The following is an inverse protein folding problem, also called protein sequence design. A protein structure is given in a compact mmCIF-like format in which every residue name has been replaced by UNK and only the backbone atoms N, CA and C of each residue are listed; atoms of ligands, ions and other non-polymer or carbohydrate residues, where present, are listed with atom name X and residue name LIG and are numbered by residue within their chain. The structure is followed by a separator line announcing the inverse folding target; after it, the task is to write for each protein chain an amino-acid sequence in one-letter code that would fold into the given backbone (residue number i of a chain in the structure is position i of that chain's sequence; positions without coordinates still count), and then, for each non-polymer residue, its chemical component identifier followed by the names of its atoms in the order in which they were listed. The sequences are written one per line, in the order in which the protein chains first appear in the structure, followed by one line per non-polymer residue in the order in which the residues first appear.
data_IF_004843298788
#
_entry.id   IF_004843298788
#
_cell.length_a   1.000
_cell.length_b   1.000
_cell.length_c   1.000
_cell.angle_alpha   90.00
_cell.angle_beta   90.00
_cell.angle_gamma   90.00
#
_symmetry.space_group_name_H-M   'P 1'
#
loop_
_entity.id
_entity.type
_entity.pdbx_description
1 polymer ?
#
# COMPACT_ATOMS: atom_id res chain seq x y z
N UNK A 1 -1.59 8.86 0.32
CA UNK A 1 -2.44 7.54 0.59
C UNK A 1 -1.17 6.90 0.92
N UNK A 2 -1.67 5.83 1.95
CA UNK A 2 -0.43 4.72 2.06
C UNK A 2 -0.72 3.38 0.89
N UNK A 3 0.26 2.71 0.68
CA UNK A 3 0.29 1.68 -0.15
C UNK A 3 -0.52 0.26 0.17
N UNK A 4 -1.15 0.34 0.94
CA UNK A 4 -1.80 -0.81 1.50
C UNK A 4 -3.60 -0.37 1.57
N UNK A 5 -3.51 0.86 1.68
CA UNK A 5 -5.17 1.50 1.04
C UNK A 5 -5.39 1.61 -0.96
N UNK A 6 -4.10 1.80 -1.58
CA UNK A 6 -4.42 1.23 -2.67
C UNK A 6 -4.71 0.36 -3.17
N UNK A 7 -3.51 -0.68 -3.22
CA UNK A 7 -3.25 -2.44 -3.33
C UNK A 7 -4.60 -2.96 -3.34
N UNK A 8 -5.15 -4.05 -4.19
CA UNK A 8 -6.72 -4.15 -4.24
C UNK A 8 -7.94 -3.43 -4.56
N UNK A 9 -7.42 -1.82 -5.10
CA UNK A 9 -8.64 -1.33 -5.73
C UNK A 9 -8.34 -1.38 -7.11
N UNK A 10 -9.88 -0.96 -7.64
CA UNK A 10 -10.35 -1.44 -8.86
C UNK A 10 -9.09 -0.44 -10.08
N UNK A 11 -9.13 -1.16 -11.00
CA UNK A 11 -8.55 -0.32 -12.27
C UNK A 11 -9.30 -0.05 -12.99
N UNK A 12 -10.15 1.24 -13.58
CA UNK A 12 -10.75 1.25 -14.60
C UNK A 12 -10.27 2.34 -15.90
N UNK A 13 -10.48 1.85 -17.22
CA UNK A 13 -10.44 2.49 -18.40
C UNK A 13 -10.47 3.82 -18.58
N UNK A 14 -10.00 4.50 -19.79
CA UNK A 14 -11.00 5.96 -19.68
C UNK A 14 -12.70 5.91 -19.90
N UNK A 15 -13.22 4.40 -20.30
CA UNK A 15 -14.23 4.39 -20.52
C UNK A 15 -14.84 3.73 -19.76
N UNK A 16 -14.45 4.07 -18.38
CA UNK A 16 -14.82 3.45 -17.08
C UNK A 16 -15.36 2.12 -17.46
N UNK A 17 -15.02 1.21 -18.00
CA UNK A 17 -14.78 -0.28 -18.38
C UNK A 17 -14.00 -1.28 -16.66
N UNK A 18 -14.37 -1.95 -15.50
CA UNK A 18 -14.10 -2.31 -15.27
C UNK A 18 -12.47 -3.80 -16.09
N UNK A 19 -11.06 -2.76 -15.62
CA UNK A 19 -9.87 -3.85 -16.25
C UNK A 19 -9.67 -4.79 -14.94
N UNK A 20 -9.00 -4.41 -13.93
CA UNK A 20 -8.85 -5.43 -12.82
C UNK A 20 -8.88 -4.55 -11.59
N UNK A 21 -7.46 -5.07 -10.64
CA UNK A 21 -7.68 -4.82 -9.51
C UNK A 21 -5.90 -4.28 -9.30
N UNK A 22 -5.53 -3.34 -8.60
CA UNK A 22 -4.14 -3.01 -8.39
C UNK A 22 -3.04 -4.31 -7.70
N UNK A 23 -1.93 -5.13 -8.24
CA UNK A 23 -2.09 -6.07 -7.69
C UNK A 23 -0.67 -5.54 -6.64
N UNK A 24 0.08 -4.54 -7.30
CA UNK A 24 1.60 -4.33 -6.90
C UNK A 24 2.50 -2.93 -7.43
N UNK A 25 2.86 -2.21 -7.05
CA UNK A 25 3.73 -0.57 -6.83
C UNK A 25 4.57 -0.86 -7.04
N UNK A 26 5.61 -0.03 -8.24
CA UNK A 26 7.04 -0.10 -8.67
C UNK A 26 7.68 1.03 -7.90
N UNK A 27 8.22 1.07 -7.53
CA UNK A 27 9.35 2.43 -6.85
C UNK A 27 10.93 2.40 -7.36
N UNK A 28 11.32 3.54 -8.26
CA UNK A 28 12.97 3.93 -7.94
C UNK A 28 13.21 4.24 -6.72
N UNK A 29 13.96 3.36 -5.73
CA UNK A 29 14.73 3.72 -4.74
C UNK A 29 15.80 4.59 -4.47
N UNK A 30 16.12 5.47 -5.51
CA UNK A 30 17.03 6.73 -5.68
C UNK A 30 16.25 8.18 -5.59
N UNK A 31 15.44 7.59 -6.66
CA UNK A 31 14.46 9.02 -7.04
C UNK A 31 13.21 9.31 -6.36
N UNK A 32 12.66 7.68 -5.37
CA UNK A 32 11.94 7.91 -4.95
C UNK A 32 10.18 7.95 -5.90
N UNK A 33 10.55 7.99 -7.16
CA UNK A 33 9.38 8.04 -8.49
C UNK A 33 8.64 6.88 -7.98
N UNK A 34 7.47 7.12 -8.29
CA UNK A 34 6.46 5.68 -9.07
C UNK A 34 7.65 5.26 -10.29
N UNK A 35 7.45 3.89 -10.72
CA UNK A 35 7.73 3.72 -12.15
C UNK A 35 6.95 2.66 -12.92
N UNK A 36 5.92 2.69 -12.09
CA UNK A 36 4.60 1.74 -12.64
C UNK A 36 3.70 0.82 -11.24
N UNK A 37 2.82 0.12 -11.99
CA UNK A 37 1.44 -0.27 -11.30
C UNK A 37 1.48 -1.42 -11.78
N UNK A 38 1.25 -2.67 -11.45
CA UNK A 38 0.98 -3.61 -12.21
C UNK A 38 -0.76 -4.16 -11.47
N UNK A 39 -1.42 -4.40 -12.43
CA UNK A 39 -2.55 -4.44 -12.71
C UNK A 39 -2.63 -5.96 -12.49
N UNK A 40 -3.83 -6.52 -12.14
CA UNK A 40 -4.05 -8.20 -12.23
C UNK A 40 -5.38 -8.44 -12.46
N UNK A 41 -5.84 -9.28 -13.17
CA UNK A 41 -6.81 -10.06 -13.69
C UNK A 41 -7.33 -11.57 -13.42
N UNK A 42 -8.39 -12.16 -13.62
CA UNK A 42 -8.56 -13.50 -13.19
C UNK A 42 -8.18 -13.91 -12.39
N UNK A 43 -8.66 -15.35 -12.09
CA UNK A 43 -8.47 -15.87 -10.64
C UNK A 43 -7.08 -16.73 -10.30
N UNK A 44 -6.98 -16.70 -8.61
CA UNK A 44 -5.58 -17.29 -8.33
C UNK A 44 -4.57 -17.82 -8.91
N UNK A 45 -5.15 -19.00 -9.69
CA UNK A 45 -4.79 -19.88 -10.69
C UNK A 45 -4.14 -19.45 -12.11
N UNK A 46 -5.02 -18.93 -12.68
CA UNK A 46 -4.57 -17.82 -14.80
C UNK A 46 -4.64 -16.65 -13.58
N UNK A 47 -3.98 -16.19 -13.02
CA UNK A 47 -3.74 -15.02 -12.66
C UNK A 47 -2.79 -14.05 -13.73
N UNK A 48 -3.52 -13.21 -14.58
CA UNK A 48 -2.70 -12.52 -15.54
C UNK A 48 -2.40 -10.79 -14.63
N UNK A 49 -1.36 -10.52 -15.54
CA UNK A 49 -0.79 -9.03 -14.80
C UNK A 49 -0.43 -8.11 -16.08
N UNK A 50 -0.86 -7.14 -15.95
CA UNK A 50 -1.02 -6.05 -16.54
C UNK A 50 0.05 -4.82 -16.35
N UNK A 51 1.13 -4.20 -16.96
CA UNK A 51 2.00 -3.20 -16.45
C UNK A 51 1.35 -2.08 -17.27
N UNK A 52 1.20 -0.84 -15.95
CA UNK A 52 0.42 0.60 -16.50
C UNK A 52 1.79 1.45 -15.47
N UNK A 53 2.04 2.20 -16.97
CA UNK A 53 3.16 2.95 -16.66
C UNK A 53 2.61 4.87 -16.20
N UNK A 54 3.73 4.84 -15.35
CA UNK A 54 2.89 6.44 -14.76
C UNK A 54 2.35 7.62 -15.85
N UNK A 55 3.01 7.48 -16.69
CA UNK A 55 2.32 8.54 -18.21
C UNK A 55 0.92 8.11 -18.59
N UNK A 56 0.60 6.83 -18.21
CA UNK A 56 -0.72 6.28 -18.46
C UNK A 56 -1.99 6.00 -17.64
N UNK A 57 -1.97 7.06 -15.99
CA UNK A 57 -2.36 6.82 -15.17
C UNK A 57 -2.65 8.45 -15.32
N UNK A 58 -4.52 8.28 -15.11
CA UNK A 58 -4.85 9.48 -15.20
C UNK A 58 -5.26 10.13 -13.65
N UNK A 59 -5.43 9.05 -12.88
CA UNK A 59 -6.04 9.64 -11.14
C UNK A 59 -6.15 8.44 -10.35
N UNK A 60 -5.55 8.46 -9.53
CA UNK A 60 -5.91 7.48 -7.97
C UNK A 60 -6.67 7.72 -7.25
N UNK A 61 -7.61 7.59 -7.03
CA UNK A 61 -8.52 7.93 -5.86
C UNK A 61 -8.99 6.17 -5.41
N UNK A 62 -10.37 6.03 -5.37
CA UNK A 62 -10.97 5.32 -4.69
C UNK A 62 -11.16 3.84 -6.18
N UNK A 63 -10.91 4.50 -7.18
CA UNK A 63 -10.03 3.48 -8.21
C UNK A 63 -8.49 4.13 -8.55
N UNK A 64 -8.36 3.37 -9.53
CA UNK A 64 -6.83 3.99 -10.49
C UNK A 64 -7.99 4.16 -11.87
N UNK A 65 -7.86 5.04 -12.26
CA UNK A 65 -8.19 5.58 -13.66
C UNK A 65 -7.08 5.40 -15.10
N UNK A 66 -7.02 4.66 -15.92
CA UNK A 66 -5.86 4.99 -16.97
C UNK A 66 -6.75 5.27 -18.42
N UNK A 67 -5.42 5.73 -19.58
CA UNK A 67 -5.67 6.13 -20.53
C UNK A 67 -5.68 4.85 -21.24
N UNK A 68 -4.78 4.15 -20.97
CA UNK A 68 -4.94 2.82 -22.20
C UNK A 68 -6.20 2.23 -22.03
N UNK A 69 -7.07 1.44 -22.95
CA UNK A 69 -8.24 1.40 -23.21
C UNK A 69 -8.38 -0.36 -22.65
N UNK A 70 -9.02 -0.87 -22.14
CA UNK A 70 -9.15 -2.43 -21.60
C UNK A 70 -8.92 -3.84 -22.41
N UNK A 71 -9.54 -2.95 -23.54
CA UNK A 71 -8.92 -4.41 -24.72
C UNK A 71 -7.16 -4.70 -25.29
N UNK A 72 -6.68 -3.19 -25.35
CA UNK A 72 -5.31 -2.90 -25.33
C UNK A 72 -4.39 -3.62 -24.02
N UNK A 73 -4.81 -3.28 -22.91
CA UNK A 73 -4.06 -3.88 -21.88
C UNK A 73 -4.29 -5.55 -21.66
N UNK A 74 -5.10 -6.32 -22.01
CA UNK A 74 -5.82 -7.22 -22.06
C UNK A 74 -5.33 -8.27 -23.32
N UNK A 75 -4.99 -7.71 -24.40
CA UNK A 75 -3.90 -8.32 -25.48
C UNK A 75 -1.91 -8.05 -24.39
N UNK A 76 -1.70 -7.27 -23.92
CA UNK A 76 -0.33 -6.74 -23.52
C UNK A 76 -0.10 -7.37 -22.15
N UNK A 77 -1.24 -8.55 -21.74
CA UNK A 77 -1.16 -9.21 -20.63
C UNK A 77 0.06 -10.15 -20.46
N UNK A 78 0.58 -10.19 -19.06
CA UNK A 78 1.69 -11.07 -18.47
C UNK A 78 1.28 -12.38 -17.68
N UNK A 79 1.77 -13.56 -17.70
CA UNK A 79 1.75 -14.62 -17.04
C UNK A 79 2.16 -14.09 -15.69
N UNK A 80 3.24 -13.05 -15.53
CA UNK A 80 4.10 -13.28 -14.09
C UNK A 80 4.53 -11.24 -14.66
N UNK A 81 4.90 -11.16 -13.07
CA UNK A 81 5.20 -9.94 -12.90
C UNK A 81 6.79 -9.69 -13.32
N UNK A 82 7.45 -8.91 -13.62
CA UNK A 82 8.98 -9.47 -14.16
C UNK A 82 9.63 -9.01 -12.89
N UNK A 83 10.46 -9.54 -12.71
CA UNK A 83 11.52 -9.41 -11.23
C UNK A 83 12.29 -8.12 -11.16
N UNK A 84 12.25 -7.48 -10.01
CA UNK A 84 12.57 -6.43 -9.68
C UNK A 84 14.06 -6.13 -10.18
N UNK A 85 14.62 -5.00 -10.96
CA UNK A 85 16.05 -4.99 -11.26
C UNK A 85 16.97 -3.63 -10.78
N UNK A 86 17.89 -3.74 -9.88
CA UNK A 86 18.45 -2.75 -9.58
C UNK A 86 18.03 -1.74 -8.63
N UNK A 87 17.56 -0.87 -8.84
CA UNK A 87 17.01 -0.06 -8.06
C UNK A 87 15.54 0.56 -8.02
N UNK A 88 14.45 -0.12 -9.71
CA UNK A 88 13.30 -0.26 -9.59
C UNK A 88 12.99 -1.38 -8.93
N UNK A 89 11.68 -1.12 -7.63
CA UNK A 89 11.56 -2.23 -6.37
C UNK A 89 10.10 -2.19 -6.43
N UNK A 90 9.74 -3.08 -6.27
CA UNK A 90 8.29 -3.22 -5.75
C UNK A 90 7.70 -3.19 -4.29
N UNK A 91 6.54 -2.91 -4.13
CA UNK A 91 6.16 -2.05 -2.68
C UNK A 91 6.25 -3.29 -1.68
N UNK A 92 5.93 -4.65 -2.31
CA UNK A 92 5.39 -5.51 -1.33
C UNK A 92 7.62 -6.42 -0.97
N UNK A 93 8.54 -5.73 -1.91
CA UNK A 93 9.72 -5.77 -1.30
C UNK A 93 10.18 -5.11 -0.03
N UNK A 94 9.90 -3.62 -0.24
CA UNK A 94 9.64 -2.92 0.73
C UNK A 94 8.81 -3.05 2.16
N UNK A 95 8.07 -3.53 2.13
CA UNK A 95 7.21 -3.78 2.97
C UNK A 95 8.04 -5.12 3.76
N UNK A 96 7.56 -5.40 5.32
CA UNK A 96 8.14 -6.07 5.58
C UNK A 96 9.75 -5.99 5.85
N UNK A 97 10.48 -5.20 5.33
CA UNK A 97 11.82 -5.10 5.77
C UNK A 97 12.07 -4.33 6.86
N UNK A 98 13.36 -4.75 6.99
CA UNK A 98 13.75 -4.57 8.68
C UNK A 98 14.48 -3.23 8.13
N UNK A 99 14.35 -2.38 8.89
CA UNK A 99 14.91 -1.01 9.22
C UNK A 99 16.05 -1.00 10.21
N UNK A 100 17.10 -0.35 9.72
CA UNK A 100 18.17 -0.05 11.02
C UNK A 100 18.56 1.64 11.24
N UNK A 101 18.48 1.65 12.45
CA UNK A 101 18.68 3.23 12.97
C UNK A 101 20.35 3.33 12.39
N UNK A 102 21.15 4.81 12.61
CA UNK A 102 22.12 5.39 12.56
C UNK A 102 23.31 4.45 13.26
N UNK A 103 22.99 4.14 14.14
CA UNK A 103 23.67 3.03 15.47
C UNK A 103 23.94 1.76 15.01
N UNK A 104 23.22 1.21 13.84
CA UNK A 104 22.95 -0.03 13.33
C UNK A 104 21.82 -0.75 14.45
N UNK A 105 20.85 -0.47 14.76
CA UNK A 105 19.95 -1.43 15.83
C UNK A 105 18.63 -1.31 15.08
N UNK A 106 17.99 -2.65 14.88
CA UNK A 106 16.88 -3.28 15.23
C UNK A 106 15.71 -2.05 15.25
N UNK A 107 15.47 -1.06 14.01
CA UNK A 107 14.63 -0.13 14.60
C UNK A 107 12.78 -0.89 13.90
N UNK A 108 12.48 -2.20 13.91
CA UNK A 108 11.32 -2.80 13.22
C UNK A 108 11.36 -2.94 11.78
N UNK A 109 10.16 -3.04 11.40
CA UNK A 109 9.53 -3.39 9.67
C UNK A 109 9.14 -2.33 9.02
N UNK A 110 9.42 -2.17 8.14
CA UNK A 110 7.90 -0.96 7.06
C UNK A 110 6.85 -1.76 7.13
N UNK A 111 5.80 -1.19 8.00
CA UNK A 111 4.17 -2.01 7.78
C UNK A 111 3.85 -0.96 6.11
N UNK A 112 3.99 0.38 6.12
CA UNK A 112 3.15 0.82 4.42
C UNK A 112 4.06 1.72 3.89
N UNK A 113 3.81 2.29 2.84
CA UNK A 113 4.49 3.15 2.02
C UNK A 113 3.60 4.31 1.82
N UNK A 114 3.94 5.71 2.50
CA UNK A 114 2.94 6.97 1.61
C UNK A 114 3.21 7.38 0.69
N UNK A 115 2.46 7.58 0.02
CA UNK A 115 2.72 8.35 -1.76
C UNK A 115 2.08 9.60 -2.30
N UNK A 116 2.73 10.50 -2.38
CA UNK A 116 1.74 11.78 -3.15
C UNK A 116 1.33 10.63 -4.49
N UNK A 117 0.08 10.80 -4.85
CA UNK A 117 -0.66 11.12 -5.38
C UNK A 117 -0.06 11.67 -7.08
N UNK A 118 -0.15 12.92 -6.53
CA UNK A 118 -0.41 13.87 -7.50
C UNK A 118 1.43 14.32 -7.97
N UNK A 119 2.21 14.05 -7.49
CA UNK A 119 3.61 14.01 -7.68
C UNK A 119 3.84 12.44 -7.98
N UNK A 120 3.37 11.24 -8.00
CA UNK A 120 3.77 9.95 -8.22
C UNK A 120 5.07 9.92 -6.80
N UNK A 121 5.17 10.32 -6.06
CA UNK A 121 6.33 9.44 -5.41
C UNK A 121 6.15 9.45 -3.73
N UNK A 122 7.18 8.25 -3.77
CA UNK A 122 6.92 8.07 -1.62
C UNK A 122 7.27 9.10 -1.09
N UNK A 123 6.51 9.92 -0.14
CA UNK A 123 7.12 10.93 0.76
C UNK A 123 7.56 10.37 1.54
N UNK A 124 7.16 9.03 2.28
CA UNK A 124 7.90 8.46 3.78
C UNK A 124 7.40 6.92 3.72
N UNK A 125 8.25 6.26 4.65
CA UNK A 125 7.53 4.92 4.81
C UNK A 125 7.29 4.89 6.64
N UNK A 126 6.12 4.34 6.84
CA UNK A 126 5.75 3.97 8.27
C UNK A 126 6.40 2.57 8.41
N UNK A 127 7.05 2.83 9.76
CA UNK A 127 7.70 1.40 10.50
C UNK A 127 6.95 0.94 12.04
N UNK A 128 6.75 -0.06 11.54
CA UNK A 128 5.90 -0.82 12.95
C UNK A 128 6.90 -1.90 13.69
N UNK A 129 7.18 -1.68 15.07
CA UNK A 129 7.96 -2.25 15.86
C UNK A 129 6.64 -2.92 17.34
N UNK A 130 6.65 -4.23 17.35
CA UNK A 130 6.06 -5.06 17.91
C UNK A 130 6.48 -4.45 19.31
N UNK A 131 5.62 -3.94 19.97
CA UNK A 131 6.02 -3.67 21.74
C UNK A 131 5.17 -4.42 22.75
N UNK A 132 4.28 -5.45 22.32
CA UNK A 132 3.33 -6.44 23.05
C UNK A 132 2.36 -7.05 22.14
N UNK A 133 2.17 -8.26 22.72
CA UNK A 133 0.90 -9.42 21.74
C UNK A 133 -0.30 -8.54 21.11
N UNK A 134 -0.93 -7.02 21.78
CA UNK A 134 -2.02 -6.45 21.36
C UNK A 134 -1.70 -4.85 20.93
N UNK A 135 -0.32 -4.62 20.71
CA UNK A 135 0.13 -3.01 20.51
C UNK A 135 1.14 -3.26 19.40
N UNK A 136 1.24 -2.50 18.44
CA UNK A 136 1.95 -2.50 17.55
C UNK A 136 2.00 -1.01 17.74
N UNK A 137 3.15 -0.32 17.60
CA UNK A 137 3.85 0.91 17.81
C UNK A 137 3.98 1.77 16.01
N UNK A 138 3.97 2.85 15.90
CA UNK A 138 4.67 2.98 14.31
C UNK A 138 5.24 4.37 14.31
N UNK A 139 6.18 4.50 13.81
CA UNK A 139 7.12 5.54 13.34
C UNK A 139 7.07 5.87 12.07
N UNK A 140 7.06 7.45 11.45
CA UNK A 140 7.11 7.63 10.72
C UNK A 140 8.72 7.93 9.95
N UNK A 141 8.94 7.82 8.42
CA UNK A 141 10.39 7.99 8.05
C UNK A 141 10.29 8.57 7.13
N UNK A 142 10.87 9.72 6.64
CA UNK A 142 10.54 10.75 5.58
C UNK A 142 11.68 10.23 4.70
N UNK A 143 11.57 10.80 3.31
CA UNK A 143 11.92 10.38 2.39
C UNK A 143 13.66 10.47 2.83
N UNK A 144 14.00 12.18 3.01
CA UNK A 144 15.33 12.86 3.48
C UNK A 144 16.02 11.92 4.19
N UNK A 145 15.64 11.13 5.25
CA UNK A 145 16.09 10.28 6.53
C UNK A 145 16.37 9.11 6.03
N UNK A 146 16.15 8.82 4.95
CA UNK A 146 16.65 6.99 3.82
C UNK A 146 17.71 7.16 3.08
N UNK A 147 19.06 6.47 3.88
CA UNK A 147 20.46 6.50 3.19
C UNK A 147 20.60 5.52 2.43
N UNK A 148 19.64 4.12 2.83
CA UNK A 148 19.75 3.20 1.90
C UNK A 148 18.90 1.98 1.53
N UNK A 149 18.38 1.36 0.56
CA UNK A 149 18.01 -0.45 0.12
C UNK A 149 18.87 -0.70 -0.33
N UNK A 150 18.29 -1.83 0.96
CA UNK A 150 19.34 -3.44 0.29
C UNK A 150 18.15 -4.40 1.09
N UNK A 151 19.03 -5.39 1.87
CA UNK A 151 18.52 -6.32 2.60
C UNK A 151 17.70 -5.68 3.78
N UNK A 152 18.39 -4.51 4.07
CA UNK A 152 17.80 -3.66 5.18
C UNK A 152 17.41 -2.37 4.60
N UNK A 153 16.73 -1.68 5.59
CA UNK A 153 16.53 -0.20 4.86
C UNK A 153 17.13 0.59 6.23
N UNK A 154 18.11 1.54 5.70
CA UNK A 154 19.05 2.19 6.49
C UNK A 154 18.47 3.39 6.64
N UNK A 155 18.48 4.27 8.33
CA UNK A 155 18.11 5.28 8.25
C UNK A 155 19.10 5.99 9.07
N UNK A 156 19.37 7.84 8.92
CA UNK A 156 20.26 8.58 9.76
C UNK A 156 19.61 8.78 10.89
N UNK A 157 18.63 8.39 11.48
CA UNK A 157 18.14 8.86 13.07
C UNK A 157 17.97 7.65 13.78
N UNK A 158 17.01 7.82 14.80
CA UNK A 158 16.96 7.00 15.63
C UNK A 158 15.50 6.87 15.46
N UNK A 159 14.73 6.16 15.77
CA UNK A 159 13.03 6.35 16.04
C UNK A 159 12.69 6.27 17.21
N UNK A 160 11.89 7.06 17.87
CA UNK A 160 10.84 7.38 18.47
C UNK A 160 9.80 6.79 18.40
N UNK A 161 9.02 5.68 18.60
CA UNK A 161 7.80 5.11 18.90
C UNK A 161 6.19 6.08 18.99
N UNK A 162 4.96 6.13 18.13
CA UNK A 162 4.33 6.53 18.61
C UNK A 162 3.07 5.30 19.62
N UNK A 163 2.95 5.24 20.39
CA UNK A 163 1.58 4.20 21.19
C UNK A 163 0.38 4.39 19.91
N UNK A 164 0.04 3.48 19.75
CA UNK A 164 -1.31 3.25 18.38
C UNK A 164 -2.29 2.62 19.47
N UNK A 165 -2.97 3.75 19.74
CA UNK A 165 -4.53 3.35 20.33
C UNK A 165 -5.44 2.68 19.63
N UNK A 166 -5.70 1.51 19.10
CA UNK A 166 -6.85 1.31 18.31
C UNK A 166 -8.11 1.74 18.83
N UNK A 167 -8.18 2.33 17.61
CA UNK A 167 -10.03 2.95 18.04
C UNK A 167 -10.98 1.53 17.82
N UNK A 168 -11.59 1.71 19.03
CA UNK A 168 -12.67 0.52 19.50
C UNK A 168 -13.70 1.16 17.97
N UNK A 169 -13.45 -0.29 17.47
CA UNK A 169 -14.70 -0.11 16.94
C UNK A 169 -16.35 -0.18 17.80
N UNK A 170 -16.93 1.03 17.86
CA UNK A 170 -18.28 1.00 18.22
C UNK A 170 -19.26 0.32 17.53
N UNK A 171 -19.37 -0.85 17.62
CA UNK A 171 -20.79 -1.68 16.63
C UNK A 171 -21.70 -0.74 17.58
N UNK A 172 -22.61 -0.03 17.03
CA UNK A 172 -23.94 0.76 16.99
C UNK A 172 -24.53 -1.21 17.08
N UNK A 173 -25.15 -1.51 17.53
CA UNK A 173 -26.29 -2.91 17.41
C UNK A 173 -27.51 -2.64 18.35
N UNK A 174 -28.04 -1.70 17.26
CA UNK A 174 -29.42 -1.45 17.13
C UNK A 174 -30.49 -2.61 17.39
N UNK A 175 -30.54 -2.93 18.07
CA UNK A 175 -31.94 -3.51 18.95
C UNK A 175 -32.81 -3.06 20.21
N UNK A 176 -33.99 -2.41 19.30
CA UNK A 176 -35.08 -2.13 19.94
C UNK A 176 -35.85 -2.90 20.62
N UNK A 177 -35.82 -3.52 21.73
CA UNK A 177 -36.87 -4.29 22.19
C UNK A 177 -37.72 -3.75 23.27
N UNK A 178 -38.98 -3.08 23.10
CA UNK A 178 -39.62 -2.61 23.46
C UNK A 178 -40.40 -3.82 24.52
N UNK A 179 -40.22 -3.54 25.66
CA UNK A 179 -40.77 -4.24 27.22
C UNK A 179 -41.85 -3.29 26.94
N UNK A 180 -43.14 -3.54 26.68
CA UNK A 180 -44.68 -3.69 27.12
C UNK A 180 -44.92 -3.94 28.40
N UNK A 181 -45.03 -2.93 29.51
CA UNK A 181 -45.84 -3.23 30.74
C UNK A 181 -47.14 -3.94 30.89
N UNK A 182 -47.49 -4.75 31.31
CA UNK A 182 -49.29 -5.51 31.55
C UNK A 182 -49.24 -5.44 33.06
N UNK A 183 -49.75 -4.66 33.22
CA UNK A 183 -50.20 -4.00 34.61
C UNK A 183 -51.41 -4.92 34.84
N UNK A 184 -51.91 -6.23 35.32
CA UNK A 184 -52.54 -6.72 35.86
C UNK A 184 -53.56 -6.27 37.07
N UNK A 185 -54.60 -5.52 37.46
CA UNK A 185 -55.20 -5.70 38.51
C UNK A 185 -56.00 -6.50 38.89
#
# INVERSE_FOLDING_TARGET
MKTNEIVGKKIIDKNVKEVGKIAEMTFDTKTFKLTGIYGSTGNPISKKYHDIKPEDIMAIGDYLQIAIPKEELMEASLDKMPKSEKYNVKSSEIIGKKVLDCNGNDSGKVSSIDIDIEKQEIIAINVSKASSFTKTEEAKIEQNEITGFGDYILINKTLDFETGEKAEEKSEDASEEEKVDININ
#
